data_IF_478960795288
#
_entry.id   IF_478960795288
#
_cell.length_a   1.000
_cell.length_b   1.000
_cell.length_c   1.000
_cell.angle_alpha   90.00
_cell.angle_beta   90.00
_cell.angle_gamma   90.00
#
_symmetry.space_group_name_H-M   'P 1'
#
loop_
_entity.id
_entity.type
_entity.pdbx_description
1 polymer ?
#
# COMPACT_ATOMS: atom_id res chain seq x y z
N UNK A 1 -11.20 -9.50 4.13
CA UNK A 1 -12.54 -9.85 4.48
C UNK A 1 -13.20 -11.58 4.42
N UNK A 2 -12.63 -12.31 3.98
CA UNK A 2 -12.53 -13.76 4.72
C UNK A 2 -12.56 -14.07 6.13
N UNK A 3 -11.34 -13.30 6.83
CA UNK A 3 -10.64 -13.33 7.94
C UNK A 3 -12.19 -12.89 8.99
N UNK A 4 -13.16 -11.84 8.47
CA UNK A 4 -14.18 -11.24 8.96
C UNK A 4 -15.72 -11.74 8.31
N UNK A 5 -16.37 -12.61 8.39
CA UNK A 5 -16.80 -13.40 7.06
C UNK A 5 -18.44 -12.65 7.92
N UNK A 6 -18.51 -12.25 9.39
CA UNK A 6 -19.60 -11.48 10.34
C UNK A 6 -19.39 -10.29 10.65
N UNK A 7 -18.60 -9.66 10.53
CA UNK A 7 -17.81 -8.45 11.42
C UNK A 7 -18.30 -7.45 10.38
N UNK A 8 -18.51 -6.16 11.43
CA UNK A 8 -19.29 -4.89 10.81
C UNK A 8 -17.59 -4.32 10.17
N UNK A 9 -16.91 -3.68 9.62
CA UNK A 9 -16.18 -2.72 8.96
C UNK A 9 -16.30 -1.58 7.85
N UNK A 10 -15.54 -0.47 8.02
CA UNK A 10 -15.26 0.50 7.16
C UNK A 10 -14.40 0.63 5.95
N UNK A 11 -14.46 0.92 4.82
CA UNK A 11 -14.08 1.07 3.75
C UNK A 11 -13.08 2.14 3.52
N UNK A 12 -12.62 2.50 3.88
CA UNK A 12 -12.45 4.38 3.55
C UNK A 12 -11.65 4.55 1.95
N UNK A 13 -12.28 4.82 0.85
CA UNK A 13 -11.72 5.09 -0.84
C UNK A 13 -11.34 6.46 -1.21
N UNK A 14 -10.70 6.57 -2.04
CA UNK A 14 -10.30 8.34 -2.53
C UNK A 14 -11.03 9.21 -2.78
N UNK A 15 -12.53 8.58 -3.53
CA UNK A 15 -13.08 9.10 -4.91
C UNK A 15 -14.49 8.23 -4.45
N UNK A 16 -15.58 9.43 -4.94
CA UNK A 16 -17.24 8.88 -4.97
C UNK A 16 -17.03 7.52 -5.83
N UNK A 17 -16.55 7.95 -7.08
CA UNK A 17 -17.02 6.35 -7.73
C UNK A 17 -16.02 5.33 -7.43
N UNK A 18 -15.04 5.68 -6.47
CA UNK A 18 -14.65 4.03 -5.78
C UNK A 18 -15.05 3.61 -4.82
N UNK A 19 -15.77 4.54 -4.03
CA UNK A 19 -16.66 3.98 -3.19
C UNK A 19 -17.67 2.53 -3.79
N UNK A 20 -18.52 3.27 -4.81
CA UNK A 20 -19.66 3.00 -5.49
C UNK A 20 -19.41 1.65 -6.06
N UNK A 21 -17.98 1.66 -7.07
CA UNK A 21 -17.91 0.55 -7.39
C UNK A 21 -17.10 -0.51 -6.49
N UNK A 22 -16.35 -0.27 -5.48
CA UNK A 22 -16.05 -1.14 -4.28
C UNK A 22 -17.29 -1.75 -3.77
N UNK A 23 -18.32 -0.89 -3.40
CA UNK A 23 -19.26 -1.96 -2.72
C UNK A 23 -20.03 -2.81 -3.83
N UNK A 24 -20.10 -2.37 -5.07
CA UNK A 24 -20.28 -3.32 -5.98
C UNK A 24 -19.66 -4.50 -6.31
N UNK A 25 -18.27 -4.41 -6.50
CA UNK A 25 -17.61 -5.54 -6.36
C UNK A 25 -17.87 -6.48 -4.82
N UNK A 26 -17.84 -6.03 -3.73
CA UNK A 26 -18.25 -6.53 -2.42
C UNK A 26 -19.53 -7.08 -2.12
N UNK A 27 -20.92 -6.51 -3.29
CA UNK A 27 -21.93 -7.43 -3.33
C UNK A 27 -22.16 -8.22 -4.19
N UNK A 28 -21.65 -8.48 -5.77
CA UNK A 28 -20.91 -9.74 -6.58
C UNK A 28 -20.77 -10.84 -5.71
N UNK A 29 -19.79 -10.80 -4.61
CA UNK A 29 -18.85 -11.65 -3.98
C UNK A 29 -19.87 -12.30 -2.90
N UNK A 30 -20.81 -11.52 -2.88
CA UNK A 30 -22.32 -11.96 -0.90
C UNK A 30 -21.50 -11.64 0.00
N UNK A 31 -20.98 -10.35 0.12
CA UNK A 31 -20.61 -9.14 1.00
C UNK A 31 -21.81 -7.89 0.74
N UNK A 32 -22.52 -8.17 2.14
CA UNK A 32 -23.44 -6.63 2.39
C UNK A 32 -23.01 -5.50 2.50
N UNK A 33 -22.96 -4.83 1.20
CA UNK A 33 -21.84 -3.55 1.25
C UNK A 33 -22.49 -2.19 0.45
N UNK A 34 -22.34 -1.46 1.16
CA UNK A 34 -22.97 -0.13 0.93
C UNK A 34 -21.90 1.22 0.59
N UNK A 35 -22.33 1.89 -0.10
CA UNK A 35 -21.52 3.04 -0.59
C UNK A 35 -22.04 4.63 0.02
N UNK A 36 -20.69 5.22 0.77
CA UNK A 36 -21.37 7.04 1.66
C UNK A 36 -20.45 7.65 1.00
N UNK A 37 -20.68 8.59 0.69
CA UNK A 37 -20.06 9.99 0.06
C UNK A 37 -21.22 11.10 -0.20
N UNK A 38 -20.55 12.19 0.06
CA UNK A 38 -21.11 13.24 0.43
C UNK A 38 -22.01 14.16 -1.02
N UNK A 39 -21.64 13.07 -2.14
CA UNK A 39 -23.06 13.45 -3.37
C UNK A 39 -23.77 12.45 -3.14
N UNK A 40 -24.20 11.38 -2.42
CA UNK A 40 -25.53 10.75 -1.85
C UNK A 40 -26.38 12.28 -1.54
N UNK A 41 -27.97 11.92 -2.01
CA UNK A 41 -28.92 12.80 -1.00
C UNK A 41 -28.83 12.65 0.73
N UNK A 42 -29.05 13.39 1.52
CA UNK A 42 -29.63 13.38 2.83
C UNK A 42 -29.98 12.00 3.23
N UNK A 43 -31.39 11.89 2.76
CA UNK A 43 -31.87 10.44 3.15
C UNK A 43 -31.27 9.31 2.47
N UNK A 44 -30.72 9.75 1.36
CA UNK A 44 -30.09 8.15 1.01
C UNK A 44 -28.33 7.94 2.29
N UNK A 45 -27.88 9.15 2.63
CA UNK A 45 -27.05 9.10 3.43
C UNK A 45 -27.47 8.43 5.08
N UNK A 46 -28.40 8.91 5.53
CA UNK A 46 -29.42 8.62 6.74
C UNK A 46 -29.98 6.82 6.45
N UNK A 47 -30.45 6.54 5.59
CA UNK A 47 -30.76 5.53 5.26
C UNK A 47 -29.49 4.71 5.50
N UNK A 48 -28.22 4.54 4.73
CA UNK A 48 -27.23 3.75 4.70
C UNK A 48 -26.25 4.04 6.22
N UNK A 49 -26.43 4.81 6.39
CA UNK A 49 -26.27 4.82 8.26
C UNK A 49 -27.09 4.34 9.09
N UNK A 50 -28.29 4.62 8.85
CA UNK A 50 -29.35 3.39 10.03
C UNK A 50 -29.19 2.24 9.99
N UNK A 51 -28.88 2.06 8.56
CA UNK A 51 -28.91 0.06 8.01
C UNK A 51 -27.56 0.01 8.93
N UNK A 52 -26.53 0.59 8.23
CA UNK A 52 -24.82 0.30 9.14
C UNK A 52 -25.00 -0.11 11.03
N UNK A 53 -25.60 1.41 11.14
CA UNK A 53 -25.81 0.97 12.68
C UNK A 53 -26.40 -0.30 13.64
N UNK A 54 -27.89 -1.00 12.96
CA UNK A 54 -28.36 -1.77 12.63
C UNK A 54 -28.03 -2.76 12.18
N UNK A 55 -26.91 -2.86 12.05
CA UNK A 55 -26.02 -4.25 11.31
C UNK A 55 -26.74 -4.78 9.85
N UNK A 56 -28.07 -4.46 9.15
CA UNK A 56 -28.30 -4.56 8.26
C UNK A 56 -27.55 -4.36 6.88
N UNK A 57 -26.48 -3.86 7.05
CA UNK A 57 -25.49 -3.25 6.59
C UNK A 57 -23.92 -3.56 7.05
N UNK A 58 -23.14 -4.69 6.82
CA UNK A 58 -22.19 -5.21 7.17
C UNK A 58 -21.19 -4.23 6.99
N UNK A 59 -20.55 -3.77 5.75
CA UNK A 59 -19.56 -3.05 5.18
C UNK A 59 -19.92 -1.92 4.76
N UNK A 60 -19.60 -0.53 4.86
CA UNK A 60 -19.37 0.54 4.07
C UNK A 60 -17.96 1.36 3.28
N UNK A 61 -18.50 1.21 2.69
CA UNK A 61 -17.35 1.71 1.35
C UNK A 61 -17.84 2.93 1.15
N UNK A 62 -16.45 4.07 1.93
CA UNK A 62 -16.98 5.53 1.82
C UNK A 62 -15.71 6.58 1.93
N UNK A 63 -16.37 7.90 1.75
CA UNK A 63 -14.96 8.99 1.53
C UNK A 63 -14.56 9.51 2.65
N UNK A 64 -13.75 10.08 3.46
CA UNK A 64 -13.90 10.81 4.59
C UNK A 64 -15.42 11.67 5.40
N UNK A 65 -16.19 11.80 4.50
CA UNK A 65 -17.50 12.36 4.96
C UNK A 65 -17.96 11.02 5.69
N UNK A 66 -17.80 9.90 5.71
CA UNK A 66 -18.59 8.87 6.64
C UNK A 66 -17.81 8.77 7.74
N UNK A 67 -17.94 9.96 8.78
CA UNK A 67 -16.83 9.99 9.73
C UNK A 67 -17.81 10.58 11.03
N UNK A 68 -18.04 12.21 10.99
CA UNK A 68 -19.00 12.52 12.06
C UNK A 68 -19.91 12.17 12.41
N UNK A 69 -20.45 11.69 13.74
CA UNK A 69 -21.62 11.45 13.82
C UNK A 69 -21.71 9.68 14.09
N UNK A 70 -20.85 9.27 13.52
CA UNK A 70 -21.01 7.52 13.34
C UNK A 70 -20.62 7.01 15.05
N UNK A 71 -21.84 6.16 15.73
CA UNK A 71 -21.31 5.51 16.94
C UNK A 71 -21.71 4.47 17.10
N UNK A 72 -20.95 3.81 16.32
CA UNK A 72 -21.82 2.30 16.02
C UNK A 72 -20.08 2.05 17.16
N UNK A 73 -20.33 0.59 17.76
CA UNK A 73 -19.00 0.65 18.78
C UNK A 73 -18.65 -0.80 18.34
N UNK A 74 -18.84 -1.84 17.55
CA UNK A 74 -18.77 -2.81 17.07
C UNK A 74 -18.05 -3.27 15.74
N UNK A 75 -17.75 -2.18 15.63
CA UNK A 75 -16.72 -1.79 14.59
C UNK A 75 -15.40 -3.07 14.18
N UNK A 76 -15.49 -3.95 13.73
CA UNK A 76 -13.92 -5.04 13.96
C UNK A 76 -12.96 -4.14 12.79
N UNK A 77 -13.09 -3.44 11.73
CA UNK A 77 -12.10 -3.30 11.08
C UNK A 77 -12.04 -1.72 10.20
N UNK A 78 -11.07 -1.59 10.00
CA UNK A 78 -11.15 0.09 8.80
C UNK A 78 -9.90 -0.60 8.65
N UNK A 79 -10.29 0.18 6.88
CA UNK A 79 -9.59 -0.13 5.95
C UNK A 79 -9.19 0.90 5.17
N UNK A 80 -8.11 1.17 4.88
CA UNK A 80 -7.79 2.38 3.94
C UNK A 80 -7.31 1.71 2.74
N UNK A 81 -8.51 1.48 1.98
CA UNK A 81 -8.43 1.49 0.06
C UNK A 81 -7.43 1.81 -0.83
N UNK A 82 -7.38 3.45 -0.31
CA UNK A 82 -6.26 4.14 -0.90
C UNK A 82 -5.99 5.07 0.68
N UNK A 83 -4.53 5.81 0.47
CA UNK A 83 -4.10 6.34 1.19
C UNK A 83 -4.65 7.81 1.60
N UNK A 84 -4.64 7.76 3.13
CA UNK A 84 -5.80 8.60 4.02
C UNK A 84 -5.05 10.29 3.59
N UNK A 85 -5.82 11.30 4.18
CA UNK A 85 -4.89 12.94 3.48
C UNK A 85 -4.11 12.75 4.47
N UNK A 86 -3.94 12.88 5.62
CA UNK A 86 -2.83 12.77 6.70
C UNK A 86 -2.68 12.20 7.94
N UNK A 87 -1.39 11.85 8.74
CA UNK A 87 -1.92 11.29 9.82
C UNK A 87 -3.68 10.97 10.96
N UNK A 88 -3.28 12.66 10.80
CA UNK A 88 -4.63 12.93 11.47
C UNK A 88 -5.61 12.05 11.17
N UNK A 89 -6.37 12.84 10.22
CA UNK A 89 -7.10 11.80 9.34
C UNK A 89 -7.25 10.07 9.94
N UNK A 90 -6.20 9.78 9.48
CA UNK A 90 -6.10 8.06 9.72
C UNK A 90 -6.04 7.87 11.37
N UNK A 91 -5.59 8.46 11.89
CA UNK A 91 -5.81 8.04 13.37
C UNK A 91 -6.72 8.15 14.05
N UNK A 92 -8.05 9.09 13.15
CA UNK A 92 -9.68 9.39 13.89
C UNK A 92 -10.34 8.60 12.88
N UNK A 93 -9.82 8.11 11.86
CA UNK A 93 -10.49 6.89 10.95
C UNK A 93 -10.86 5.93 11.64
N UNK A 94 -9.23 4.94 11.48
CA UNK A 94 -8.92 3.78 12.78
C UNK A 94 -9.75 4.14 13.92
N UNK A 95 -9.85 5.20 14.72
CA UNK A 95 -10.44 5.02 15.96
C UNK A 95 -11.98 4.65 16.01
N UNK A 96 -12.34 4.82 15.11
CA UNK A 96 -14.13 3.99 14.73
C UNK A 96 -13.85 2.16 15.18
N UNK A 97 -12.81 1.53 15.01
CA UNK A 97 -12.40 0.20 15.46
C UNK A 97 -12.34 0.00 16.30
N UNK A 98 -12.69 -1.14 17.17
CA UNK A 98 -13.05 -1.49 18.67
C UNK A 98 -13.62 -0.59 19.83
N UNK A 99 -14.13 -0.03 19.80
CA UNK A 99 -14.83 1.14 20.49
C UNK A 99 -15.72 0.39 21.76
N UNK A 100 -15.69 -0.65 21.75
CA UNK A 100 -16.33 -1.44 22.89
C UNK A 100 -15.48 -2.46 23.45
N UNK A 101 -14.50 -2.31 23.31
CA UNK A 101 -13.69 -2.66 24.29
C UNK A 101 -12.46 -4.14 23.42
N UNK A 102 -13.45 -4.30 22.70
CA UNK A 102 -12.72 -5.72 21.79
C UNK A 102 -12.08 -5.06 20.82
N UNK A 103 -10.89 -6.33 20.40
CA UNK A 103 -9.96 -6.10 19.02
C UNK A 103 -10.40 -5.56 18.33
N UNK A 104 -10.24 -4.31 17.38
CA UNK A 104 -10.16 -4.15 16.01
C UNK A 104 -9.06 -3.98 15.42
N UNK A 105 -9.42 -4.37 13.98
CA UNK A 105 -7.89 -4.05 13.03
C UNK A 105 -7.72 -2.62 12.21
N UNK A 106 -6.78 -2.09 12.00
CA UNK A 106 -6.38 -1.11 10.95
C UNK A 106 -5.67 -1.55 10.10
N UNK A 107 -5.97 -1.59 9.07
CA UNK A 107 -5.04 -1.96 7.59
C UNK A 107 -4.95 -0.68 6.58
N UNK A 108 -4.33 -0.66 6.07
CA UNK A 108 -3.68 0.68 5.17
C UNK A 108 -3.45 -0.23 3.53
N UNK A 109 -3.71 0.43 3.12
CA UNK A 109 -3.20 -0.13 1.44
C UNK A 109 -2.19 1.35 0.97
N UNK A 110 -0.77 0.76 0.63
CA UNK A 110 -0.02 1.81 0.62
C UNK A 110 0.89 1.43 -1.12
N UNK A 111 0.91 2.26 -1.54
CA UNK A 111 1.44 2.18 -3.04
C UNK A 111 2.20 4.14 -3.27
N UNK A 112 3.43 3.96 -3.42
CA UNK A 112 4.49 5.01 -3.83
C UNK A 112 3.29 5.84 -5.09
N UNK A 113 2.25 5.59 -5.45
CA UNK A 113 1.63 5.64 -6.94
C UNK A 113 0.69 6.63 -6.18
N UNK A 114 0.54 5.77 -4.94
CA UNK A 114 -0.91 6.68 -4.08
C UNK A 114 -0.22 8.42 -3.72
N UNK A 115 0.88 7.90 -2.94
CA UNK A 115 1.71 9.20 -2.80
C UNK A 115 1.69 9.98 -3.74
N UNK A 116 2.17 9.46 -4.88
CA UNK A 116 2.57 10.62 -6.05
C UNK A 116 1.26 11.21 -6.55
N UNK A 117 -0.08 10.56 -6.58
CA UNK A 117 -1.30 11.31 -6.94
C UNK A 117 -1.83 11.75 -6.18
N UNK A 118 -1.42 11.85 -4.68
CA UNK A 118 -2.09 12.70 -3.17
C UNK A 118 -1.19 14.78 -3.43
N UNK A 119 -0.31 13.99 -4.11
CA UNK A 119 0.66 15.20 -4.19
C UNK A 119 0.20 15.75 -5.30
N UNK A 120 0.37 15.24 -6.33
CA UNK A 120 -0.27 16.17 -7.70
C UNK A 120 -1.95 16.93 -7.61
N UNK A 121 -2.37 16.05 -6.63
CA UNK A 121 -4.17 16.85 -6.28
C UNK A 121 -3.49 18.20 -5.41
N UNK A 122 -2.54 18.16 -4.44
CA UNK A 122 -1.93 19.13 -3.73
C UNK A 122 -1.54 19.86 -4.80
N UNK A 123 -1.04 19.85 -5.75
CA UNK A 123 0.16 20.69 -6.06
C UNK A 123 -1.21 21.67 -7.32
N UNK A 124 -1.89 21.04 -7.83
CA UNK A 124 -2.85 20.97 -8.86
C UNK A 124 -4.21 22.38 -7.70
N UNK A 125 -4.44 22.06 -6.83
CA UNK A 125 -5.21 22.78 -5.51
C UNK A 125 -4.61 24.08 -5.56
N UNK A 126 -3.20 24.07 -5.31
CA UNK A 126 -2.36 25.13 -5.07
C UNK A 126 -3.04 26.13 -3.68
N UNK A 127 -2.36 27.06 -3.23
CA UNK A 127 -3.01 28.10 -2.09
C UNK A 127 -2.04 27.87 -0.85
N UNK A 128 -2.40 28.97 -0.13
CA UNK A 128 -1.67 29.41 1.17
C UNK A 128 -1.24 28.30 1.88
N UNK A 129 -1.77 27.33 1.88
CA UNK A 129 -1.49 25.83 2.30
C UNK A 129 -0.92 24.75 1.95
N UNK A 130 -0.42 25.27 0.94
CA UNK A 130 0.04 23.78 -0.01
C UNK A 130 0.83 23.20 0.79
N UNK A 131 2.15 24.11 0.81
CA UNK A 131 3.55 23.52 1.65
C UNK A 131 3.07 22.65 2.87
N UNK A 132 2.19 22.59 3.59
CA UNK A 132 1.83 22.18 4.83
C UNK A 132 1.01 20.67 4.37
N UNK A 133 0.19 21.07 3.50
CA UNK A 133 -0.28 19.53 3.09
C UNK A 133 0.79 19.01 2.69
N UNK A 134 1.98 19.17 2.03
CA UNK A 134 2.99 18.55 1.70
C UNK A 134 3.68 18.16 2.55
N UNK A 135 3.90 18.35 3.55
CA UNK A 135 4.80 18.62 4.76
C UNK A 135 3.94 16.89 5.39
N UNK A 136 2.62 17.21 5.70
CA UNK A 136 1.70 16.34 6.23
C UNK A 136 1.25 14.37 5.48
N UNK A 137 1.60 14.96 4.01
CA UNK A 137 2.10 14.11 3.10
C UNK A 137 2.76 12.94 3.75
N UNK A 138 4.08 13.98 3.54
CA UNK A 138 5.46 13.31 3.45
C UNK A 138 5.47 12.67 5.05
N UNK A 139 4.76 13.12 5.90
CA UNK A 139 5.08 12.67 7.21
C UNK A 139 3.93 11.23 7.69
N UNK A 140 2.97 10.94 6.87
CA UNK A 140 2.20 9.84 6.29
C UNK A 140 2.57 9.02 5.67
N UNK A 141 3.49 9.38 4.52
CA UNK A 141 4.26 8.25 3.83
C UNK A 141 5.29 7.77 4.51
N UNK A 142 6.18 8.84 5.67
CA UNK A 142 7.33 8.25 6.35
C UNK A 142 6.30 6.94 7.53
N UNK A 143 5.40 7.12 8.16
CA UNK A 143 4.80 6.67 9.06
C UNK A 143 4.08 5.24 8.45
N UNK A 144 4.38 5.11 6.75
CA UNK A 144 3.47 4.22 6.00
C UNK A 144 4.77 3.28 5.84
N UNK A 145 5.73 3.75 5.51
CA UNK A 145 7.08 3.00 5.00
C UNK A 145 8.14 2.68 6.19
N UNK A 146 7.60 3.28 7.43
CA UNK A 146 8.39 2.93 8.77
C UNK A 146 8.99 1.21 8.65
N UNK A 147 9.99 1.35 9.45
CA UNK A 147 10.38 -0.32 10.03
C UNK A 147 10.28 -0.32 11.78
N UNK A 148 9.65 0.73 12.44
CA UNK A 148 9.43 1.29 13.78
C UNK A 148 8.21 0.88 14.66
N UNK A 149 7.62 0.30 15.17
CA UNK A 149 6.68 0.37 15.88
C UNK A 149 5.33 1.10 15.53
N UNK A 150 4.47 0.65 14.46
CA UNK A 150 3.71 1.93 14.13
C UNK A 150 2.79 2.48 15.35
N UNK A 151 2.71 1.94 16.34
CA UNK A 151 2.03 2.79 17.12
C UNK A 151 3.35 3.65 18.26
N UNK A 152 4.05 3.48 18.06
CA UNK A 152 5.06 4.51 18.84
C UNK A 152 5.22 5.39 18.26
N UNK A 153 5.15 5.74 16.52
CA UNK A 153 5.81 6.04 15.23
C UNK A 153 4.28 7.03 15.52
N UNK A 154 2.88 6.40 15.85
CA UNK A 154 1.61 7.08 16.02
C UNK A 154 1.75 8.35 16.91
N UNK A 155 1.97 7.85 17.88
CA UNK A 155 2.16 8.33 19.50
C UNK A 155 3.23 9.22 19.43
N UNK A 156 4.26 8.81 19.41
CA UNK A 156 5.72 10.20 19.04
C UNK A 156 4.75 11.69 18.34
N UNK A 157 4.21 11.04 17.61
CA UNK A 157 3.12 12.00 16.21
C UNK A 157 2.37 13.23 16.65
N UNK A 158 1.93 12.68 17.85
CA UNK A 158 1.11 13.14 18.69
C UNK A 158 1.63 13.85 19.74
N UNK A 159 2.56 13.62 20.47
CA UNK A 159 3.47 14.27 21.30
C UNK A 159 3.74 13.41 22.46
N UNK A 160 2.83 12.21 22.46
CA UNK A 160 3.36 11.38 23.53
C UNK A 160 4.70 10.30 23.25
N UNK A 161 5.51 10.73 24.17
CA UNK A 161 7.00 9.36 23.74
C UNK A 161 6.70 8.41 24.42
N UNK A 162 7.65 7.41 23.93
CA UNK A 162 6.98 5.95 24.11
C UNK A 162 8.43 5.12 23.65
N UNK A 163 8.85 4.60 24.61
CA UNK A 163 9.65 3.76 23.77
C UNK A 163 9.73 2.39 23.69
N UNK A 164 8.54 2.24 23.74
CA UNK A 164 8.20 0.79 24.20
C UNK A 164 7.63 0.33 22.77
N UNK A 165 7.54 -1.02 22.35
CA UNK A 165 7.23 -1.69 21.20
C UNK A 165 5.34 -2.07 21.56
N UNK A 166 4.70 -2.10 20.75
CA UNK A 166 3.59 -2.19 20.95
C UNK A 166 2.91 -4.14 21.26
N UNK A 167 3.70 -4.61 20.27
CA UNK A 167 4.21 -6.46 20.14
C UNK A 167 2.83 -6.56 19.28
N UNK A 168 1.68 -5.53 19.07
CA UNK A 168 0.59 -5.54 18.17
C UNK A 168 0.83 -5.65 16.60
N UNK A 169 1.00 -4.22 16.11
CA UNK A 169 1.64 -4.35 14.82
C UNK A 169 2.16 -5.42 13.66
N UNK A 170 2.08 -5.14 12.49
CA UNK A 170 2.73 -5.54 11.50
C UNK A 170 4.36 -5.81 11.49
N UNK A 171 4.74 -4.70 11.75
CA UNK A 171 5.96 -4.63 11.90
C UNK A 171 7.11 -5.24 13.58
N UNK A 172 5.96 -5.24 14.70
CA UNK A 172 6.45 -6.09 16.23
C UNK A 172 6.09 -7.43 15.53
N UNK A 173 5.23 -8.07 15.08
CA UNK A 173 4.93 -9.49 14.97
C UNK A 173 5.52 -9.42 13.90
N UNK A 174 6.07 -9.23 12.96
CA UNK A 174 6.97 -9.80 11.69
C UNK A 174 8.49 -9.18 11.25
N UNK A 175 9.02 -8.60 12.15
CA UNK A 175 10.49 -7.69 12.52
C UNK A 175 11.03 -8.55 11.32
N UNK A 176 11.14 -7.35 10.15
CA UNK A 176 12.15 -7.48 9.16
C UNK A 176 13.95 -8.02 9.27
N UNK A 177 14.36 -9.10 9.01
CA UNK A 177 15.90 -9.34 8.98
C UNK A 177 16.63 -8.28 8.44
N UNK A 178 17.75 -7.35 9.19
CA UNK A 178 18.46 -6.43 8.82
C UNK A 178 19.66 -7.86 7.81
N UNK A 179 20.03 -7.03 6.59
CA UNK A 179 21.24 -7.49 6.26
C UNK A 179 22.29 -6.86 5.39
N UNK A 180 23.39 -6.79 5.10
CA UNK A 180 24.49 -5.76 4.64
C UNK A 180 23.94 -6.10 2.99
N UNK A 181 23.09 -5.11 2.76
CA UNK A 181 22.64 -4.55 1.77
C UNK A 181 23.34 -3.90 0.75
N UNK A 182 24.66 -3.21 1.05
CA UNK A 182 25.71 -2.31 0.39
C UNK A 182 25.98 -2.85 -1.14
N UNK A 183 25.67 -4.18 -1.88
CA UNK A 183 25.84 -4.46 -3.27
C UNK A 183 24.54 -3.93 -3.99
N UNK A 184 23.39 -4.17 -3.11
CA UNK A 184 22.01 -3.84 -3.85
C UNK A 184 22.07 -2.45 -4.30
N UNK A 185 22.81 -1.97 -2.99
CA UNK A 185 22.66 -0.06 -3.17
C UNK A 185 23.72 0.14 -3.62
N UNK A 186 25.14 0.16 -3.89
CA UNK A 186 25.62 -0.02 -5.26
C UNK A 186 24.91 0.22 -6.86
N UNK A 187 24.53 -1.10 -6.93
CA UNK A 187 23.48 -1.29 -7.86
C UNK A 187 22.78 -0.16 -8.82
N UNK A 188 21.75 0.08 -7.45
CA UNK A 188 20.81 1.07 -7.37
C UNK A 188 21.13 2.22 -7.59
N UNK A 189 21.78 2.59 -6.86
CA UNK A 189 23.27 4.04 -6.94
C UNK A 189 23.59 4.45 -8.04
N UNK A 190 24.06 3.05 -8.86
CA UNK A 190 24.96 3.45 -10.35
C UNK A 190 23.77 3.22 -11.15
N UNK A 191 22.56 2.47 -11.12
CA UNK A 191 22.29 2.82 -12.26
C UNK A 191 21.07 4.03 -12.08
N UNK A 192 21.01 4.75 -11.23
CA UNK A 192 20.34 6.30 -11.38
C UNK A 192 21.29 7.16 -12.00
N UNK A 193 22.77 6.75 -11.31
CA UNK A 193 24.12 7.98 -11.90
C UNK A 193 23.79 7.57 -13.50
N UNK A 194 23.73 6.54 -14.28
CA UNK A 194 23.63 6.38 -15.64
C UNK A 194 22.63 6.31 -16.05
N UNK A 195 21.88 6.50 -15.99
CA UNK A 195 20.39 7.12 -16.29
C UNK A 195 20.28 8.41 -16.55
N UNK A 196 21.28 9.22 -16.05
CA UNK A 196 21.57 10.72 -15.99
C UNK A 196 20.42 11.15 -14.96
N UNK A 197 19.98 10.52 -13.79
CA UNK A 197 18.89 11.10 -12.74
C UNK A 197 17.60 11.66 -13.68
N UNK A 198 17.80 10.58 -14.84
CA UNK A 198 16.17 11.50 -15.49
C UNK A 198 14.72 10.55 -15.68
N UNK A 199 15.03 9.16 -14.98
CA UNK A 199 14.10 8.28 -14.82
C UNK A 199 13.53 7.55 -13.60
N UNK A 200 11.98 7.66 -13.63
CA UNK A 200 10.90 7.22 -12.58
C UNK A 200 11.63 5.88 -11.97
N UNK A 201 11.23 5.91 -10.52
CA UNK A 201 11.73 3.92 -10.34
C UNK A 201 11.11 3.17 -10.78
N UNK A 202 10.53 2.93 -11.61
CA UNK A 202 9.45 1.80 -12.42
C UNK A 202 10.60 1.52 -13.87
N UNK A 203 11.43 2.59 -14.27
CA UNK A 203 12.14 2.14 -15.16
C UNK A 203 13.76 1.87 -14.70
N UNK A 204 14.01 2.64 -13.76
CA UNK A 204 15.35 2.59 -12.74
C UNK A 204 15.25 0.97 -12.70
N UNK A 205 14.27 0.38 -11.93
CA UNK A 205 13.39 -1.10 -11.82
C UNK A 205 13.98 -2.14 -12.96
N UNK A 206 13.21 -1.44 -14.10
CA UNK A 206 13.64 -2.20 -15.40
C UNK A 206 14.48 -2.28 -15.99
N UNK A 207 15.41 -1.54 -16.12
CA UNK A 207 16.90 -0.98 -16.14
C UNK A 207 17.52 -2.60 -15.38
N UNK A 208 17.39 -2.33 -14.30
CA UNK A 208 18.03 -3.46 -13.35
C UNK A 208 17.91 -4.92 -13.92
N UNK A 209 16.65 -5.08 -13.68
CA UNK A 209 16.09 -6.43 -14.24
C UNK A 209 16.51 -6.84 -15.66
N UNK A 210 16.85 -6.17 -16.97
CA UNK A 210 17.28 -6.16 -18.02
C UNK A 210 15.96 -6.31 -18.51
N UNK A 211 14.70 -5.43 -18.47
CA UNK A 211 13.13 -5.74 -19.43
C UNK A 211 13.69 -4.50 -20.43
N UNK A 212 13.67 -5.04 -21.38
CA UNK A 212 12.96 -3.81 -22.69
C UNK A 212 11.99 -3.41 -22.70
N UNK A 213 11.33 -2.88 -22.02
CA UNK A 213 10.50 -1.75 -22.00
C UNK A 213 10.34 -0.45 -22.81
N UNK A 214 9.43 -0.26 -23.50
CA UNK A 214 9.31 1.06 -24.47
C UNK A 214 9.68 2.09 -24.16
N UNK A 215 10.03 2.47 -22.81
CA UNK A 215 10.64 3.73 -22.40
C UNK A 215 12.58 3.22 -22.17
N UNK A 216 12.53 2.08 -21.75
CA UNK A 216 14.10 1.87 -21.51
C UNK A 216 14.43 2.02 -22.92
N UNK A 217 14.10 1.39 -24.26
CA UNK A 217 14.22 1.57 -25.73
C UNK A 217 14.50 2.54 -25.95
N UNK A 218 13.60 3.63 -25.95
CA UNK A 218 13.25 4.61 -26.64
C UNK A 218 14.20 5.42 -26.30
N UNK A 219 14.82 5.40 -24.82
CA UNK A 219 16.02 6.05 -24.19
C UNK A 219 17.22 5.70 -24.10
N UNK A 220 17.42 4.38 -25.11
CA UNK A 220 19.04 3.69 -25.01
C UNK A 220 19.42 3.34 -23.43
N UNK A 221 18.61 3.30 -22.77
CA UNK A 221 18.62 2.61 -21.66
C UNK A 221 19.36 1.17 -21.00
N UNK A 222 18.85 0.28 -22.02
CA UNK A 222 19.43 -1.35 -22.56
C UNK A 222 20.71 -1.36 -22.80
N UNK A 223 21.66 0.16 -23.10
CA UNK A 223 22.80 0.17 -23.67
C UNK A 223 24.01 0.28 -22.10
N UNK A 224 22.97 0.90 -21.45
CA UNK A 224 23.79 1.64 -20.07
C UNK A 224 24.07 -0.12 -19.50
N UNK A 225 25.73 -0.03 -18.49
CA UNK A 225 26.85 -0.82 -17.87
C UNK A 225 26.20 -1.30 -16.94
N UNK A 226 24.68 -1.34 -16.37
CA UNK A 226 24.05 -1.98 -14.99
C UNK A 226 22.72 -2.54 -15.88
N UNK A 227 22.45 -2.41 -16.88
CA UNK A 227 21.31 -3.09 -17.62
C UNK A 227 21.44 -4.70 -17.20
N UNK A 228 20.66 -5.32 -16.53
CA UNK A 228 20.57 -6.59 -16.52
C UNK A 228 21.19 -7.12 -14.85
N UNK A 229 21.73 -5.86 -14.54
CA UNK A 229 22.72 -5.89 -13.02
C UNK A 229 22.18 -6.51 -12.14
N UNK A 230 20.97 -6.41 -11.79
CA UNK A 230 19.71 -6.92 -10.80
C UNK A 230 18.97 -7.80 -11.35
N UNK A 231 18.67 -8.73 -12.26
CA UNK A 231 17.96 -9.56 -12.47
C UNK A 231 17.75 -10.87 -11.77
N UNK A 232 18.63 -10.91 -10.73
CA UNK A 232 18.19 -11.55 -9.42
C UNK A 232 17.32 -11.80 -8.44
N UNK A 233 16.74 -10.19 -8.74
CA UNK A 233 15.60 -9.56 -7.67
C UNK A 233 14.47 -9.25 -8.30
N UNK A 234 13.26 -9.78 -8.03
CA UNK A 234 12.08 -9.41 -8.47
C UNK A 234 11.51 -8.28 -8.75
N UNK A 235 10.57 -7.81 -9.37
CA UNK A 235 9.96 -6.23 -9.27
C UNK A 235 9.74 -5.80 -8.17
N UNK A 236 8.90 -6.67 -7.04
CA UNK A 236 8.54 -6.07 -6.00
C UNK A 236 9.42 -6.20 -4.61
N UNK A 237 10.59 -6.63 -5.11
CA UNK A 237 11.78 -6.48 -3.88
C UNK A 237 12.89 -5.25 -4.19
N UNK A 238 13.11 -5.31 -5.73
CA UNK A 238 13.73 -4.22 -5.94
C UNK A 238 13.00 -2.57 -5.87
N UNK A 239 11.53 -2.34 -5.90
CA UNK A 239 10.52 -1.06 -5.43
C UNK A 239 10.74 -1.31 -3.87
N UNK A 240 10.76 -2.48 -2.93
CA UNK A 240 11.21 -2.49 -1.56
C UNK A 240 12.59 -1.76 -1.37
N UNK A 241 13.32 -2.22 -1.85
CA UNK A 241 14.69 -1.57 -1.54
C UNK A 241 14.54 -0.38 -2.16
N UNK A 242 14.34 0.36 -2.68
CA UNK A 242 14.60 1.25 -3.55
C UNK A 242 14.00 2.57 -2.44
N UNK A 243 12.67 2.19 -2.52
CA UNK A 243 12.09 3.11 -1.15
C UNK A 243 12.86 2.73 -0.03
N UNK A 244 13.76 1.60 0.70
CA UNK A 244 14.71 1.75 1.75
C UNK A 244 15.72 2.66 1.63
N UNK A 245 15.82 2.83 0.05
CA UNK A 245 17.14 3.55 -0.21
C UNK A 245 16.90 5.36 -0.50
N UNK A 246 15.47 5.48 -0.70
CA UNK A 246 14.89 6.81 0.28
C UNK A 246 14.77 7.12 0.99
N UNK A 247 14.50 5.96 2.19
CA UNK A 247 14.10 6.37 3.62
C UNK A 247 15.44 6.73 4.29
N UNK A 248 16.61 6.13 3.59
CA UNK A 248 18.22 6.37 4.26
C UNK A 248 18.56 7.25 3.77
N UNK A 249 17.94 7.49 2.84
CA UNK A 249 18.44 9.63 2.65
C UNK A 249 19.38 9.37 1.55
N UNK A 250 19.73 8.24 0.59
CA UNK A 250 20.29 8.17 -0.40
C UNK A 250 19.49 8.60 -1.78
N UNK A 251 18.47 8.25 -1.38
CA UNK A 251 17.86 8.55 -2.49
C UNK A 251 16.84 9.69 -3.05
N UNK A 252 16.40 10.40 -3.84
CA UNK A 252 15.30 11.50 -3.12
C UNK A 252 14.63 10.92 -4.95
N UNK A 253 12.91 11.50 -5.01
CA UNK A 253 12.30 11.96 -5.91
C UNK A 253 12.13 13.03 -6.60
N UNK A 254 12.45 13.44 -7.41
CA UNK A 254 12.13 14.74 -7.83
C UNK A 254 11.31 14.95 -9.09
N UNK A 255 10.15 15.28 -7.78
CA UNK A 255 8.89 15.74 -8.30
C UNK A 255 8.40 16.13 -9.29
N UNK A 256 9.06 17.23 -9.69
CA UNK A 256 9.41 18.49 -10.99
C UNK A 256 10.10 17.57 -11.97
N UNK A 257 10.55 16.77 -12.19
CA UNK A 257 11.44 15.84 -12.96
C UNK A 257 10.45 14.73 -13.58
N UNK A 258 10.01 14.58 -13.85
CA UNK A 258 8.62 13.32 -13.76
C UNK A 258 9.20 12.18 -13.15
N UNK A 259 9.15 12.36 -11.63
CA UNK A 259 9.63 11.69 -10.75
C UNK A 259 10.60 10.95 -10.98
N UNK A 260 11.35 11.70 -11.39
CA UNK A 260 12.83 10.69 -11.67
C UNK A 260 13.55 10.02 -10.29
N UNK A 261 14.17 9.45 -10.15
CA UNK A 261 15.01 8.84 -8.85
C UNK A 261 16.66 10.02 -9.16
N UNK A 262 16.39 10.56 -7.97
CA UNK A 262 18.08 11.53 -7.91
C UNK A 262 19.22 10.68 -7.08
N UNK A 263 20.17 10.72 -6.73
CA UNK A 263 21.16 10.59 -6.12
C UNK A 263 21.39 11.78 -4.76
N UNK A 264 21.58 11.50 -3.48
CA UNK A 264 21.39 12.41 -2.59
C UNK A 264 23.39 12.42 -2.78
N UNK A 265 23.94 13.66 -1.49
CA UNK A 265 25.41 14.04 -1.37
C UNK A 265 25.98 12.58 -0.67
N UNK A 266 24.81 11.68 0.12
CA UNK A 266 25.03 10.56 0.82
C UNK A 266 25.75 9.30 -0.06
N UNK A 267 25.36 9.40 -1.31
CA UNK A 267 25.15 8.32 -2.11
C UNK A 267 26.94 8.35 -2.46
N UNK A 268 27.35 9.29 -2.42
CA UNK A 268 28.97 9.12 -3.11
C UNK A 268 29.82 8.15 -2.22
N UNK A 269 29.06 8.31 -0.59
CA UNK A 269 30.28 7.82 0.64
C UNK A 269 29.83 6.21 0.18
N UNK A 270 28.32 5.47 -0.43
CA UNK A 270 28.46 3.87 -0.57
C UNK A 270 29.27 3.86 -1.67
N UNK A 271 29.18 4.78 -3.09
CA UNK A 271 29.60 4.34 -4.55
C UNK A 271 30.84 4.61 -4.42
N UNK A 272 31.65 5.44 -3.25
CA UNK A 272 33.11 5.42 -3.69
C UNK A 272 34.26 5.56 -2.69
N UNK A 273 33.40 5.62 -1.12
CA UNK A 273 34.15 5.55 0.09
C UNK A 273 33.81 4.57 0.55
N UNK A 274 33.49 3.01 0.54
CA UNK A 274 33.18 2.06 0.92
C UNK A 274 32.02 1.96 2.20
N UNK A 275 31.26 2.88 2.50
CA UNK A 275 30.05 2.95 3.08
C UNK A 275 29.50 1.71 3.24
N UNK A 276 29.10 1.17 4.18
CA UNK A 276 28.26 -0.08 4.09
C UNK A 276 26.98 0.30 4.47
N UNK A 277 25.80 -0.02 4.15
CA UNK A 277 24.21 0.31 3.66
C UNK A 277 23.78 -1.51 4.38
N UNK A 278 23.20 -1.35 5.51
CA UNK A 278 22.00 -2.21 6.27
C UNK A 278 20.48 -1.84 5.53
N UNK A 279 20.04 -3.08 5.41
CA UNK A 279 18.58 -3.27 4.38
C UNK A 279 17.90 -4.04 5.18
N UNK A 280 16.55 -3.74 4.82
CA UNK A 280 15.97 -5.00 5.61
C UNK A 280 15.19 -6.08 4.33
N UNK A 281 14.89 -7.43 4.49
CA UNK A 281 15.01 -8.26 3.91
C UNK A 281 13.59 -8.07 3.17
N UNK A 282 13.34 -7.94 1.77
CA UNK A 282 12.23 -8.06 1.61
C UNK A 282 10.99 -9.41 2.17
N UNK A 283 9.58 -9.15 2.73
CA UNK A 283 9.26 -10.32 3.06
C UNK A 283 7.92 -9.83 1.90
N UNK A 284 7.24 -10.68 1.25
CA UNK A 284 6.04 -11.09 0.49
C UNK A 284 4.82 -11.16 1.18
N UNK A 285 3.96 -10.08 1.02
CA UNK A 285 2.95 -10.08 1.43
C UNK A 285 2.18 -11.58 0.83
N UNK A 286 2.22 -12.45 1.44
CA UNK A 286 1.37 -13.43 1.34
C UNK A 286 0.37 -13.68 1.93
N UNK A 287 -0.85 -13.65 1.08
CA UNK A 287 -2.27 -13.72 1.48
C UNK A 287 -2.24 -15.37 1.75
N UNK A 288 -2.73 -15.55 2.90
CA UNK A 288 -2.68 -16.87 3.40
C UNK A 288 -3.90 -17.86 2.20
N UNK A 289 -3.30 -18.40 1.56
CA UNK A 289 -3.43 -19.33 1.22
C UNK A 289 -3.13 -20.55 1.24
N UNK A 290 -3.32 -20.94 2.71
CA UNK A 290 -3.06 -22.35 3.38
C UNK A 290 -4.13 -22.89 2.46
N UNK A 291 -4.19 -23.83 1.35
CA UNK A 291 -4.36 -24.62 0.56
C UNK A 291 -3.99 -26.34 1.43
N UNK A 292 -4.32 -26.31 2.34
CA UNK A 292 -4.15 -27.84 3.11
C UNK A 292 -4.88 -28.94 2.21
N UNK A 293 -4.25 -29.42 1.14
CA UNK A 293 -4.66 -30.61 0.95
C UNK A 293 -4.09 -31.77 1.55
N UNK A 294 -5.17 -32.27 2.10
CA UNK A 294 -5.48 -33.40 2.96
C UNK A 294 -5.42 -34.30 1.51
N UNK A 295 -4.04 -35.37 1.19
CA UNK A 295 -4.15 -36.10 1.08
C UNK A 295 -5.05 -37.07 1.88
N UNK A 296 -6.21 -37.58 1.36
CA UNK A 296 -6.77 -38.85 1.45
C UNK A 296 -6.51 -40.21 0.67
N UNK A 297 -5.82 -40.82 0.97
CA UNK A 297 -5.66 -42.05 0.33
C UNK A 297 -7.04 -42.93 0.36
N UNK A 298 -6.99 -43.47 -0.34
CA UNK A 298 -8.60 -44.71 -0.53
C UNK A 298 -9.14 -44.42 -2.15
N UNK A 299 -8.18 -45.74 -2.80
CA UNK A 299 -8.84 -46.01 -3.88
C UNK A 299 -10.40 -46.71 -4.13
N UNK A 300 -10.55 -46.42 -5.35
CA UNK A 300 -11.54 -47.32 -6.21
C UNK A 300 -12.18 -46.79 -7.64
N UNK A 301 -11.08 -47.58 -8.53
CA UNK A 301 -11.84 -47.48 -9.76
C UNK A 301 -13.02 -47.98 -10.38
N UNK A 302 -14.00 -47.56 -10.91
CA UNK A 302 -14.84 -48.02 -11.84
C UNK A 302 -14.73 -47.29 -13.11
N UNK A 303 -14.77 -47.77 -14.83
CA UNK A 303 -14.89 -47.47 -16.00
C UNK A 303 -16.12 -46.68 -16.48
N UNK A 304 -15.79 -46.44 -17.52
CA UNK A 304 -16.66 -46.08 -18.79
C UNK A 304 -17.39 -45.20 -19.44
N UNK A 305 -17.22 -44.64 -20.19
CA UNK A 305 -17.59 -43.65 -21.30
C UNK A 305 -18.71 -42.84 -20.86
N UNK A 306 -19.20 -41.27 -21.87
CA UNK A 306 -19.39 -41.58 -23.29
C UNK A 306 -19.39 -39.58 -23.81
N UNK A 307 -18.45 -39.23 -24.53
CA UNK A 307 -19.03 -37.95 -25.24
C UNK A 307 -19.78 -38.18 -26.64
N UNK A 308 -20.70 -37.68 -27.16
CA UNK A 308 -20.43 -36.15 -27.36
C UNK A 308 -21.11 -35.00 -27.65
N UNK A 309 -21.63 -33.61 -27.63
CA UNK A 309 -21.52 -33.30 -28.46
C UNK A 309 -22.23 -31.24 -28.60
N UNK A 310 -21.59 -30.91 -29.30
CA UNK A 310 -21.74 -29.44 -29.84
C UNK A 310 -23.53 -29.03 -29.90
N UNK A 311 -22.99 -27.71 -29.74
CA UNK A 311 -23.81 -26.08 -30.34
C UNK A 311 -24.22 -25.15 -29.89
N UNK A 312 -23.59 -24.32 -30.04
CA UNK A 312 -23.85 -23.28 -30.89
C UNK A 312 -24.86 -22.40 -30.54
N UNK A 313 -24.45 -20.91 -30.17
CA UNK A 313 -25.42 -19.58 -30.35
C UNK A 313 -26.62 -19.49 -29.58
N UNK A 314 -26.96 -18.28 -29.26
CA UNK A 314 -26.93 -17.08 -29.36
C UNK A 314 -26.74 -16.31 -28.34
#
# INVERSE_FOLDING_TARGET
LEQHPREAGIIYCLSRNGTVGLAEKLRLKGINAAAYHAGLSPDERSRVQEAFLRDNIRVVCATVAFGMGIDKSNVRFVLHYNLPTNIESYYQEIGRAGRDGLPGKAIMFYTISDVMQRRQFIEDEGGNRQELKLTKLQLLQRFAETQLCRRRVLLNYFGQQTDSNCGNCDVCRHPRQAFDGTLIAQKALSAVARLKQAAPMGVVIDVLRGVRSATVIKNDYDQVKTFGAGKDLKYPEWSDYLIQLIQLGLLEIAYQQHYALVLTSASNAVLFEGQKVNLVKFVPVTGDRQNQTTKATGGRSINQQEQPSNALFE
#
